data_IF_801501262016
#
_entry.id   IF_801501262016
#
_cell.length_a   1.000
_cell.length_b   1.000
_cell.length_c   1.000
_cell.angle_alpha   90.00
_cell.angle_beta   90.00
_cell.angle_gamma   90.00
#
_symmetry.space_group_name_H-M   'P 1'
#
loop_
_entity.id
_entity.type
_entity.pdbx_description
1 polymer ?
#
# COMPACT_ATOMS: atom_id res chain seq x y z
N UNK A 1 3.95 3.45 -20.52
CA UNK A 1 3.88 3.22 -19.07
C UNK A 1 5.32 2.08 -18.54
N UNK A 2 6.15 2.89 -17.80
CA UNK A 2 7.27 1.83 -17.16
C UNK A 2 6.65 1.13 -16.15
N UNK A 3 7.13 0.24 -16.47
CA UNK A 3 6.91 -1.59 -15.44
C UNK A 3 8.00 -1.66 -14.60
N UNK A 4 7.86 -0.88 -13.68
CA UNK A 4 9.13 -1.30 -12.06
C UNK A 4 9.20 -2.34 -11.71
N UNK A 5 7.81 -3.05 -11.37
CA UNK A 5 7.58 -4.37 -10.77
C UNK A 5 6.40 -5.09 -11.75
N UNK A 6 6.66 -5.80 -11.83
CA UNK A 6 6.45 -7.13 -12.61
C UNK A 6 5.85 -8.48 -11.92
N UNK A 7 4.54 -9.13 -11.39
CA UNK A 7 4.18 -9.77 -11.07
C UNK A 7 5.42 -10.75 -9.75
N UNK A 8 5.16 -9.24 -8.86
CA UNK A 8 6.30 -9.83 -7.53
C UNK A 8 8.09 -9.33 -8.27
N UNK A 9 8.08 -9.01 -8.84
CA UNK A 9 9.54 -8.87 -9.29
C UNK A 9 9.51 -7.87 -9.44
N UNK A 10 10.62 -7.07 -8.72
CA UNK A 10 11.09 -5.76 -9.47
C UNK A 10 12.38 -6.21 -10.56
N UNK A 11 12.20 -5.01 -11.50
CA UNK A 11 12.39 -5.21 -12.46
C UNK A 11 13.73 -4.09 -13.22
N UNK A 12 13.56 -3.09 -12.78
CA UNK A 12 14.47 -1.53 -12.80
C UNK A 12 13.82 -0.70 -11.59
N UNK A 13 14.79 0.20 -11.63
CA UNK A 13 14.74 1.08 -11.01
C UNK A 13 13.93 2.40 -11.77
N UNK A 14 12.98 3.15 -11.10
CA UNK A 14 12.67 4.61 -12.08
C UNK A 14 14.33 5.82 -11.55
N UNK A 15 14.08 6.08 -12.52
CA UNK A 15 15.46 7.09 -12.60
C UNK A 15 15.54 8.22 -13.62
N UNK A 16 15.44 9.27 -13.26
CA UNK A 16 16.09 10.62 -14.12
C UNK A 16 17.30 10.58 -14.80
N UNK A 17 17.79 11.38 -15.65
CA UNK A 17 18.62 11.29 -16.85
C UNK A 17 19.76 11.07 -15.34
N UNK A 18 20.15 12.06 -14.55
CA UNK A 18 21.64 12.08 -13.59
C UNK A 18 21.47 10.37 -13.02
N UNK A 19 20.26 10.00 -12.35
CA UNK A 19 20.54 9.13 -11.80
C UNK A 19 20.35 7.34 -12.62
N UNK A 20 20.19 7.77 -14.03
CA UNK A 20 20.61 6.47 -15.00
C UNK A 20 21.81 6.20 -14.85
N UNK A 21 22.39 7.54 -15.59
CA UNK A 21 24.06 7.60 -15.54
C UNK A 21 25.06 7.06 -14.09
N UNK A 22 24.28 7.21 -13.25
CA UNK A 22 25.17 6.91 -12.22
C UNK A 22 24.77 5.64 -11.89
N UNK A 23 24.03 4.98 -12.45
CA UNK A 23 23.60 3.97 -12.12
C UNK A 23 23.75 2.77 -13.39
N UNK A 24 24.26 3.43 -14.10
CA UNK A 24 24.51 3.13 -15.83
C UNK A 24 23.54 1.80 -15.79
N UNK A 25 22.39 2.58 -15.77
CA UNK A 25 21.05 1.96 -16.72
C UNK A 25 21.11 2.40 -18.24
N UNK A 26 20.65 1.29 -19.11
CA UNK A 26 20.54 1.45 -20.28
C UNK A 26 19.86 2.52 -21.09
N UNK A 27 18.84 3.08 -20.04
CA UNK A 27 17.95 3.95 -20.65
C UNK A 27 17.20 4.75 -19.30
N UNK A 28 17.31 6.20 -19.21
CA UNK A 28 16.44 6.96 -18.41
C UNK A 28 14.98 6.53 -18.34
N UNK A 29 14.21 6.79 -17.47
CA UNK A 29 12.44 6.39 -16.99
C UNK A 29 12.30 8.11 -17.23
N UNK A 30 12.53 8.85 -16.81
CA UNK A 30 12.09 10.59 -16.65
C UNK A 30 12.01 10.66 -15.12
N UNK A 31 11.30 12.02 -15.31
CA UNK A 31 10.37 12.16 -13.74
C UNK A 31 9.21 11.47 -13.58
N UNK A 32 9.20 11.40 -12.07
CA UNK A 32 8.47 10.46 -11.54
C UNK A 32 6.64 10.53 -11.67
N UNK A 33 6.07 9.57 -12.49
CA UNK A 33 4.89 9.88 -12.89
C UNK A 33 3.76 9.68 -11.80
N UNK A 34 1.78 9.54 -11.94
CA UNK A 34 1.41 8.91 -11.05
C UNK A 34 2.07 7.40 -11.27
N UNK A 35 1.60 6.90 -9.79
CA UNK A 35 1.93 5.29 -9.58
C UNK A 35 0.60 4.63 -10.08
N UNK A 36 0.93 3.27 -10.56
CA UNK A 36 -0.30 2.21 -11.27
C UNK A 36 -0.23 0.97 -10.88
N UNK A 37 -0.95 0.25 -9.98
CA UNK A 37 -1.37 -0.77 -9.35
C UNK A 37 -2.54 -1.46 -10.03
N UNK A 38 -2.42 -2.64 -11.01
CA UNK A 38 -3.34 -3.55 -11.47
C UNK A 38 -4.29 -3.85 -10.71
N UNK A 39 -5.51 -3.77 -11.29
CA UNK A 39 -6.51 -4.19 -10.45
C UNK A 39 -6.55 -5.57 -9.66
N UNK A 40 -6.82 -5.65 -8.16
CA UNK A 40 -6.74 -7.22 -7.62
C UNK A 40 -7.98 -8.40 -8.57
N UNK A 41 -8.48 -9.22 -7.77
CA UNK A 41 -9.24 -10.51 -8.39
C UNK A 41 -10.65 -10.41 -7.78
N UNK A 42 -10.53 -10.00 -6.58
CA UNK A 42 -11.35 -10.00 -5.67
C UNK A 42 -12.19 -8.23 -5.16
N UNK A 43 -13.75 -8.80 -5.07
CA UNK A 43 -14.93 -7.56 -4.61
C UNK A 43 -14.34 -7.30 -3.53
N UNK A 44 -14.29 -5.22 -3.70
CA UNK A 44 -14.25 -4.95 -2.14
C UNK A 44 -15.28 -5.62 -1.22
N UNK A 45 -16.37 -5.51 -1.28
CA UNK A 45 -17.02 -6.17 -0.77
C UNK A 45 -16.89 -7.75 0.04
N UNK A 46 -15.69 -8.44 -0.79
CA UNK A 46 -15.57 -9.47 0.08
C UNK A 46 -14.02 -9.84 0.96
N UNK A 47 -13.28 -8.42 0.60
CA UNK A 47 -12.38 -8.40 1.09
C UNK A 47 -12.90 -7.62 2.92
N UNK A 48 -14.05 -6.90 2.39
CA UNK A 48 -14.77 -6.43 4.08
C UNK A 48 -15.71 -7.43 4.71
N UNK A 49 -15.65 -8.76 4.28
CA UNK A 49 -15.97 -9.81 5.41
C UNK A 49 -15.82 -10.12 6.64
N UNK A 50 -16.76 -10.53 7.61
CA UNK A 50 -15.93 -11.03 8.73
C UNK A 50 -15.96 -10.06 9.63
N UNK A 51 -15.41 -9.77 10.94
CA UNK A 51 -14.26 -9.10 11.28
C UNK A 51 -12.96 -8.56 11.29
N UNK A 52 -13.03 -7.06 11.54
CA UNK A 52 -11.83 -6.42 10.76
C UNK A 52 -11.56 -5.00 11.32
N UNK A 53 -10.52 -4.67 11.14
CA UNK A 53 -10.06 -3.31 11.72
C UNK A 53 -10.35 -2.59 10.34
N UNK A 54 -10.89 -1.77 9.73
CA UNK A 54 -11.05 -0.47 8.68
C UNK A 54 -9.96 0.56 9.15
N UNK A 55 -8.77 0.38 8.05
CA UNK A 55 -7.99 1.77 8.57
C UNK A 55 -8.12 2.88 7.56
N UNK A 56 -8.98 4.28 7.89
CA UNK A 56 -9.50 5.11 7.22
C UNK A 56 -8.51 6.34 7.20
N UNK A 57 -7.42 6.53 8.16
CA UNK A 57 -6.17 7.29 8.37
C UNK A 57 -5.23 6.99 9.24
N UNK A 58 -4.28 7.55 8.89
CA UNK A 58 -2.84 7.23 9.91
C UNK A 58 -1.91 8.71 10.00
N UNK A 59 -1.42 8.32 10.98
CA UNK A 59 -0.48 9.65 10.86
C UNK A 59 0.73 9.43 9.77
N UNK A 60 1.62 10.36 9.55
CA UNK A 60 2.34 10.27 8.22
C UNK A 60 3.39 8.81 7.97
N UNK A 61 2.48 7.65 7.49
CA UNK A 61 3.13 6.73 6.71
C UNK A 61 4.71 6.90 6.12
N UNK A 62 5.44 6.76 6.80
CA UNK A 62 6.95 6.43 6.26
C UNK A 62 7.89 5.97 6.48
N UNK A 63 7.95 4.66 5.76
CA UNK A 63 8.65 3.45 5.68
C UNK A 63 10.34 3.80 5.51
N UNK A 64 11.10 3.07 6.37
CA UNK A 64 12.47 3.60 6.26
C UNK A 64 12.95 2.92 4.73
N UNK A 65 13.49 3.81 4.43
CA UNK A 65 14.03 3.16 3.04
C UNK A 65 15.13 2.02 2.75
N UNK A 66 15.51 1.93 3.93
CA UNK A 66 16.55 0.54 3.59
C UNK A 66 15.91 -1.04 4.15
N UNK A 67 15.37 -0.55 5.21
CA UNK A 67 14.50 -1.61 5.54
C UNK A 67 13.01 -2.03 5.41
N UNK A 68 12.02 -1.10 4.87
CA UNK A 68 10.86 -0.77 4.95
C UNK A 68 10.21 -0.94 6.28
N UNK A 69 10.66 -0.57 7.44
CA UNK A 69 9.69 -0.64 8.74
C UNK A 69 8.77 0.39 8.56
N UNK A 70 7.64 0.64 9.33
CA UNK A 70 7.41 2.05 9.47
C UNK A 70 6.44 1.73 10.88
N UNK A 71 6.31 2.83 11.51
CA UNK A 71 5.28 3.07 12.86
C UNK A 71 4.23 4.04 12.13
N UNK A 72 3.06 4.20 12.31
CA UNK A 72 1.89 5.04 12.08
C UNK A 72 1.02 5.06 13.20
N UNK A 73 0.54 6.28 13.87
CA UNK A 73 -0.23 6.41 14.74
C UNK A 73 -2.01 6.51 13.73
N UNK A 74 -2.83 5.77 14.38
CA UNK A 74 -4.56 5.42 13.62
C UNK A 74 -5.02 6.81 14.32
N UNK A 75 -5.14 7.43 13.17
CA UNK A 75 -6.09 8.66 13.04
C UNK A 75 -7.64 8.68 12.82
N UNK A 76 -7.70 7.92 12.34
CA UNK A 76 -9.07 7.15 12.36
C UNK A 76 -9.34 6.03 11.58
N UNK A 77 -9.86 5.09 12.41
CA UNK A 77 -10.25 3.03 11.73
C UNK A 77 -11.95 2.98 12.80
N UNK A 78 -11.97 1.88 12.08
CA UNK A 78 -13.60 1.31 12.61
C UNK A 78 -12.72 0.02 12.82
N UNK A 79 -13.63 -0.60 14.08
CA UNK A 79 -13.49 -2.17 14.09
C UNK A 79 -15.28 -2.36 14.27
N UNK A 80 -15.26 -3.32 12.52
CA UNK A 80 -16.26 -3.72 12.09
C UNK A 80 -16.31 -5.04 12.34
N UNK A 81 -18.06 -5.28 12.91
CA UNK A 81 -18.19 -6.66 13.28
C UNK A 81 -19.65 -6.81 12.97
N UNK A 82 -20.17 -7.87 11.66
CA UNK A 82 -20.97 -7.86 11.41
C UNK A 82 -21.92 -6.28 10.87
N UNK A 83 -23.19 -5.92 11.37
CA UNK A 83 -23.46 -4.47 11.02
C UNK A 83 -22.96 -3.29 12.29
N UNK A 84 -22.35 -3.29 13.02
CA UNK A 84 -21.77 -2.95 13.93
C UNK A 84 -20.44 -2.09 13.54
N UNK A 85 -20.38 -0.98 13.35
CA UNK A 85 -18.90 -0.09 13.30
C UNK A 85 -18.63 0.77 14.10
N UNK A 86 -18.01 0.52 14.89
CA UNK A 86 -17.29 1.29 16.24
C UNK A 86 -16.09 1.74 15.96
N UNK A 87 -15.87 3.65 16.08
CA UNK A 87 -15.18 4.50 15.49
C UNK A 87 -14.12 3.81 16.95
N UNK A 88 -12.89 3.94 16.37
CA UNK A 88 -11.25 3.57 16.99
C UNK A 88 -10.71 4.72 16.43
N UNK A 89 -9.94 5.25 17.55
CA UNK A 89 -8.69 6.75 17.30
C UNK A 89 -7.95 6.52 18.10
N UNK A 90 -6.83 6.97 18.17
CA UNK A 90 -5.26 6.34 18.67
C UNK A 90 -4.80 4.42 18.70
N UNK A 91 -3.84 4.34 19.26
CA UNK A 91 -3.01 3.45 18.99
C UNK A 91 -2.29 3.54 17.53
N UNK A 92 -0.92 2.26 17.92
CA UNK A 92 0.13 2.22 16.64
C UNK A 92 -0.36 1.46 15.65
N UNK A 93 -0.14 1.40 14.20
CA UNK A 93 0.16 0.55 13.43
C UNK A 93 1.29 0.78 13.00
N UNK A 94 2.07 -1.17 13.10
CA UNK A 94 3.58 -0.83 12.81
C UNK A 94 3.39 -2.34 11.88
N UNK A 95 4.36 -2.36 11.26
CA UNK A 95 4.83 -3.16 9.96
C UNK A 95 6.34 -3.20 9.11
N UNK A 96 6.30 -3.99 7.73
CA UNK A 96 6.96 -3.68 6.81
C UNK A 96 6.24 -3.60 5.85
N UNK A 97 6.60 -2.55 4.74
CA UNK A 97 5.88 -2.25 3.27
C UNK A 97 6.11 -3.48 2.27
N UNK A 98 6.85 -3.87 2.80
CA UNK A 98 7.89 -4.98 1.62
C UNK A 98 6.98 -6.14 1.74
N UNK A 99 6.65 -6.47 3.16
CA UNK A 99 6.20 -8.04 3.51
C UNK A 99 4.72 -7.67 3.14
N UNK A 100 3.84 -6.68 3.60
CA UNK A 100 2.48 -6.32 3.77
C UNK A 100 2.41 -6.21 2.26
N UNK A 101 3.05 -5.72 0.99
CA UNK A 101 2.86 -5.71 -0.28
C UNK A 101 2.97 -7.09 -0.87
N UNK A 102 3.55 -7.53 -0.09
CA UNK A 102 3.73 -9.49 -0.99
C UNK A 102 2.55 -10.16 -0.49
N UNK A 103 1.46 -9.60 0.75
CA UNK A 103 0.85 -10.23 0.91
C UNK A 103 -0.87 -10.19 1.11
N UNK A 104 -0.60 -8.51 0.35
CA UNK A 104 -1.85 -7.68 0.85
C UNK A 104 -3.02 -8.69 -0.48
N UNK A 105 -3.83 -8.65 -0.39
CA UNK A 105 -5.00 -9.38 -1.47
C UNK A 105 -5.61 -7.93 -1.90
N UNK A 106 -5.94 -7.69 -3.16
CA UNK A 106 -6.20 -6.38 -3.36
C UNK A 106 -7.78 -6.38 -4.06
N UNK A 107 -8.55 -5.31 -3.91
CA UNK A 107 -9.84 -5.40 -4.96
C UNK A 107 -10.10 -5.12 -6.29
N UNK A 108 -10.93 -5.84 -6.77
CA UNK A 108 -10.70 -5.47 -8.66
C UNK A 108 -11.21 -4.06 -8.95
N UNK A 109 -11.88 -3.50 -8.39
CA UNK A 109 -12.64 -2.22 -8.04
C UNK A 109 -11.55 -0.82 -8.06
N UNK A 110 -10.71 0.17 -9.35
CA UNK A 110 -10.38 0.98 -9.22
C UNK A 110 -10.44 2.24 -8.94
N UNK A 111 -9.52 3.33 -8.54
CA UNK A 111 -9.81 4.59 -8.11
C UNK A 111 -8.53 5.18 -8.45
N UNK A 112 -8.59 6.76 -8.54
CA UNK A 112 -7.62 7.61 -8.86
C UNK A 112 -7.84 8.18 -7.18
N UNK A 113 -6.64 8.32 -6.47
CA UNK A 113 -6.20 8.25 -4.74
C UNK A 113 -5.34 8.98 -5.27
N UNK A 114 -5.65 10.83 -5.33
CA UNK A 114 -5.21 11.54 -5.04
C UNK A 114 -3.67 11.93 -6.35
N UNK A 115 -2.67 10.79 -5.76
CA UNK A 115 -1.45 10.88 -6.82
C UNK A 115 -1.61 9.25 -7.28
N UNK A 116 -2.38 7.86 -6.40
CA UNK A 116 -2.44 7.45 -7.38
C UNK A 116 -3.68 6.37 -7.95
N UNK A 117 -3.19 5.93 -8.67
CA UNK A 117 -4.40 4.78 -9.39
C UNK A 117 -4.20 3.18 -9.26
N UNK A 118 -5.18 2.83 -8.59
CA UNK A 118 -5.19 0.86 -8.19
C UNK A 118 -6.29 0.66 -7.28
N UNK A 119 -6.86 -0.63 -6.97
CA UNK A 119 -7.13 -1.37 -6.54
C UNK A 119 -7.81 -0.10 -4.78
N UNK A 120 -8.84 0.33 -4.96
CA UNK A 120 -9.90 1.01 -3.65
C UNK A 120 -9.49 0.09 -2.37
N UNK A 121 -8.97 -1.15 -2.59
CA UNK A 121 -9.36 -1.97 -0.89
C UNK A 121 -7.80 -2.52 -0.70
N UNK A 122 -7.53 -3.04 0.22
CA UNK A 122 -6.22 -3.75 0.41
C UNK A 122 -7.09 -4.60 1.56
N UNK A 123 -6.63 -5.68 1.93
CA UNK A 123 -6.56 -6.42 2.83
C UNK A 123 -5.28 -7.04 3.18
N UNK A 124 -5.22 -7.01 4.57
CA UNK A 124 -4.06 -7.74 5.20
C UNK A 124 -4.33 -8.61 6.14
N UNK A 125 -3.87 -9.91 6.42
CA UNK A 125 -4.00 -10.81 7.21
C UNK A 125 -2.98 -10.84 8.16
N UNK A 126 -1.86 -10.55 7.91
CA UNK A 126 -0.21 -10.95 8.31
C UNK A 126 0.29 -9.72 7.85
N UNK A 127 1.58 -9.48 8.67
CA UNK A 127 2.55 -8.35 8.63
C UNK A 127 2.40 -7.14 9.22
N UNK A 128 0.98 -7.05 9.62
CA UNK A 128 0.85 -5.69 10.00
C UNK A 128 0.38 -5.76 11.74
N UNK A 129 0.48 -5.14 12.73
CA UNK A 129 0.99 -4.89 14.09
C UNK A 129 -0.31 -4.18 14.18
N UNK A 130 -1.16 -3.97 15.16
CA UNK A 130 -2.09 -3.21 15.59
C UNK A 130 -1.77 -3.09 17.15
N UNK A 131 -1.09 -1.88 17.85
CA UNK A 131 -1.18 -1.87 19.77
C UNK A 131 -2.09 -0.33 19.50
N UNK A 132 -3.10 -0.77 20.27
CA UNK A 132 -4.13 -0.01 21.13
C UNK A 132 -4.77 -0.35 22.15
#
# INVERSE_FOLDING_TARGET
NVRIIENGIFLHPHADAQFAHYLKLDKATGAPGTPQLPPGKVAATDLQRDRYLEIVSVSDLVPSRGSGHFSAEIRLGYEVTGSTRRPVTGGTLTGNVFEILSRARWSREVSLHDRYVGPNTARVEQGLSVIA
#
